data_IF_035094459812
#
_entry.id   IF_035094459812
#
_cell.length_a   1.000
_cell.length_b   1.000
_cell.length_c   1.000
_cell.angle_alpha   90.00
_cell.angle_beta   90.00
_cell.angle_gamma   90.00
#
_symmetry.space_group_name_H-M   'P 1'
#
loop_
_entity.id
_entity.type
_entity.pdbx_description
1 polymer ?
#
# COMPACT_ATOMS: atom_id res chain seq x y z
N UNK A 1 -11.93 9.87 0.22
CA UNK A 1 -12.56 8.83 -0.50
C UNK A 1 -12.57 7.49 -0.83
N UNK A 2 -13.44 6.55 -1.44
CA UNK A 2 -13.58 5.11 -1.29
C UNK A 2 -12.79 4.64 -2.56
N UNK A 3 -12.70 3.48 -2.92
CA UNK A 3 -12.39 3.10 -4.46
C UNK A 3 -13.19 3.44 -5.13
N UNK A 4 -14.72 3.50 -5.58
CA UNK A 4 -15.61 3.92 -6.59
C UNK A 4 -15.50 5.47 -6.64
N UNK A 5 -14.97 5.77 -5.87
CA UNK A 5 -15.03 7.57 -5.91
C UNK A 5 -13.54 7.79 -6.50
N UNK A 6 -12.56 7.17 -6.03
CA UNK A 6 -11.18 7.10 -6.76
C UNK A 6 -11.15 6.73 -8.13
N UNK A 7 -12.24 5.65 -8.52
CA UNK A 7 -11.93 5.38 -10.07
C UNK A 7 -12.45 6.50 -10.74
N UNK A 8 -13.75 7.47 -10.15
CA UNK A 8 -14.59 8.37 -10.78
C UNK A 8 -13.45 9.10 -11.34
N UNK A 9 -12.79 9.64 -10.05
CA UNK A 9 -11.79 10.38 -10.47
C UNK A 9 -10.65 10.69 -10.61
N UNK A 10 -10.19 9.44 -11.49
CA UNK A 10 -8.98 8.99 -12.03
C UNK A 10 -9.32 8.76 -13.75
N UNK A 11 -10.91 8.35 -13.85
CA UNK A 11 -11.47 8.12 -15.10
C UNK A 11 -11.21 9.73 -15.60
N UNK A 12 -11.61 10.36 -15.15
CA UNK A 12 -11.68 12.07 -15.83
C UNK A 12 -11.13 12.57 -15.97
N UNK A 13 -9.26 12.49 -15.06
CA UNK A 13 -8.43 12.71 -15.35
C UNK A 13 -7.80 12.05 -16.57
N UNK A 14 -8.06 10.49 -16.53
CA UNK A 14 -7.27 10.01 -17.81
C UNK A 14 -8.14 10.10 -18.81
N UNK A 15 -9.33 10.63 -19.06
CA UNK A 15 -10.21 10.41 -20.17
C UNK A 15 -10.58 9.03 -20.99
N UNK A 16 -10.66 8.14 -19.45
CA UNK A 16 -10.78 7.13 -20.12
C UNK A 16 -12.61 6.72 -19.48
N UNK A 17 -13.11 5.72 -20.18
CA UNK A 17 -14.16 5.12 -19.62
C UNK A 17 -13.94 4.40 -18.12
N UNK A 18 -15.54 4.57 -17.14
CA UNK A 18 -14.95 4.01 -15.97
C UNK A 18 -14.62 2.67 -15.48
N UNK A 19 -15.40 1.80 -16.47
CA UNK A 19 -14.71 0.35 -17.01
C UNK A 19 -13.59 0.35 -17.24
N UNK A 20 -13.17 0.59 -17.99
CA UNK A 20 -11.60 0.64 -18.18
C UNK A 20 -10.25 0.89 -17.17
N UNK A 21 -10.88 2.31 -16.64
CA UNK A 21 -10.10 2.57 -15.37
C UNK A 21 -9.94 1.69 -14.21
N UNK A 22 -11.05 1.08 -14.08
CA UNK A 22 -11.14 0.12 -12.99
C UNK A 22 -10.30 -0.87 -13.48
N UNK A 23 -10.15 -1.80 -14.27
CA UNK A 23 -9.49 -2.61 -14.85
C UNK A 23 -7.68 -2.16 -14.75
N UNK A 24 -7.71 -0.98 -15.06
CA UNK A 24 -6.18 -0.32 -15.00
C UNK A 24 -5.37 -0.54 -13.42
N UNK A 25 -6.57 0.03 -12.57
CA UNK A 25 -6.37 0.45 -11.20
C UNK A 25 -6.28 -0.69 -10.64
N UNK A 26 -7.52 -1.99 -10.75
CA UNK A 26 -6.78 -3.45 -10.37
C UNK A 26 -5.88 -4.01 -11.03
N UNK A 27 -5.26 -3.92 -12.18
CA UNK A 27 -4.14 -3.99 -12.46
C UNK A 27 -3.11 -3.73 -11.63
N UNK A 28 -3.01 -2.79 -11.43
CA UNK A 28 -1.68 -2.00 -10.77
C UNK A 28 -1.77 -2.24 -9.40
N UNK A 29 -3.18 -2.45 -8.86
CA UNK A 29 -2.94 -2.59 -7.12
C UNK A 29 -2.44 -4.56 -7.01
N UNK A 30 -2.86 -4.96 -8.06
CA UNK A 30 -2.37 -6.24 -8.05
C UNK A 30 -0.88 -6.74 -8.48
N UNK A 31 0.02 -5.39 -9.09
CA UNK A 31 0.90 -5.60 -9.45
C UNK A 31 1.83 -5.12 -8.22
N UNK A 32 1.46 -4.09 -7.43
CA UNK A 32 2.20 -4.01 -6.53
C UNK A 32 2.17 -4.54 -5.33
N UNK A 33 0.84 -5.44 -4.98
CA UNK A 33 1.03 -6.48 -4.48
C UNK A 33 1.74 -7.65 -4.53
N UNK A 34 1.58 -8.47 -6.21
CA UNK A 34 2.67 -9.26 -6.79
C UNK A 34 3.93 -8.89 -6.15
N UNK A 35 4.61 -8.07 -6.55
CA UNK A 35 5.81 -7.14 -6.29
C UNK A 35 6.10 -7.69 -4.76
N UNK A 36 5.34 -7.50 -3.97
CA UNK A 36 5.48 -6.74 -2.62
C UNK A 36 5.75 -8.40 -2.22
N UNK A 37 5.06 -9.48 -2.31
CA UNK A 37 4.81 -10.54 -2.38
C UNK A 37 6.77 -11.53 -2.31
N UNK A 38 7.04 -10.84 -3.45
CA UNK A 38 8.27 -11.40 -3.69
C UNK A 38 9.07 -10.92 -3.15
N UNK A 39 8.97 -9.54 -2.74
CA UNK A 39 9.92 -9.00 -1.74
C UNK A 39 10.53 -7.47 -2.43
N UNK A 40 10.07 -7.59 -4.05
CA UNK A 40 10.28 -6.47 -4.60
C UNK A 40 9.78 -5.09 -4.25
N UNK A 41 10.97 -3.77 -3.94
CA UNK A 41 10.05 -2.72 -4.17
C UNK A 41 9.44 -1.95 -5.24
N UNK A 42 8.05 -0.98 -4.92
CA UNK A 42 7.87 -0.63 -6.23
C UNK A 42 8.13 0.89 -5.92
N UNK A 43 8.71 1.59 -6.97
CA UNK A 43 9.22 2.94 -6.45
C UNK A 43 8.23 3.58 -8.16
N UNK A 44 7.76 4.62 -7.34
CA UNK A 44 6.84 5.97 -8.03
C UNK A 44 7.98 7.36 -8.07
N UNK A 45 8.84 7.92 -9.06
CA UNK A 45 9.43 8.75 -8.97
C UNK A 45 8.65 9.92 -8.29
N UNK A 46 8.58 11.00 -7.57
CA UNK A 46 7.95 12.05 -6.91
C UNK A 46 6.65 11.68 -6.35
N UNK A 47 6.76 10.50 -5.68
CA UNK A 47 5.39 9.99 -5.35
C UNK A 47 5.87 8.93 -4.33
N UNK A 48 6.56 7.82 -4.14
CA UNK A 48 7.04 7.12 -2.61
C UNK A 48 7.58 6.02 -3.10
N UNK A 49 7.54 5.56 -2.50
CA UNK A 49 8.52 3.51 -2.36
C UNK A 49 7.24 2.63 -2.08
N UNK A 50 6.53 1.49 -2.22
CA UNK A 50 6.11 0.63 -1.75
C UNK A 50 6.97 -0.58 -1.16
N UNK A 51 7.39 -0.83 0.14
CA UNK A 51 8.25 -2.33 0.40
C UNK A 51 7.62 -2.30 1.21
N UNK A 52 8.09 -4.02 1.19
CA UNK A 52 7.75 -5.19 2.47
C UNK A 52 9.04 -4.91 3.61
N UNK A 53 8.63 -4.89 4.39
CA UNK A 53 9.12 -4.78 5.55
C UNK A 53 9.19 -6.04 6.90
N UNK A 54 10.23 -6.99 7.37
CA UNK A 54 9.96 -8.35 7.80
C UNK A 54 9.85 -7.57 9.32
N UNK A 55 8.83 -8.04 10.36
CA UNK A 55 8.74 -7.73 11.28
C UNK A 55 9.23 -9.20 11.89
N UNK A 56 10.21 -9.18 12.71
CA UNK A 56 10.98 -10.01 13.64
C UNK A 56 9.83 -10.75 14.36
N UNK A 57 9.75 -11.98 14.89
CA UNK A 57 8.91 -13.05 15.78
C UNK A 57 9.12 -11.99 17.06
N UNK A 58 8.06 -11.97 18.17
CA UNK A 58 8.30 -11.25 19.12
C UNK A 58 7.30 -11.88 20.13
N UNK A 59 7.41 -11.80 21.42
CA UNK A 59 6.24 -11.95 22.26
C UNK A 59 5.53 -10.53 23.00
N UNK A 60 4.07 -10.82 22.42
CA UNK A 60 3.03 -10.20 23.07
C UNK A 60 2.15 -10.47 24.08
N UNK A 61 1.37 -9.52 24.23
CA UNK A 61 0.57 -10.24 25.52
C UNK A 61 -1.10 -10.42 24.29
N UNK A 62 -2.13 -11.27 25.15
CA UNK A 62 -3.39 -11.21 24.64
C UNK A 62 -4.00 -10.17 25.40
N UNK A 63 -4.44 -9.35 24.40
CA UNK A 63 -5.61 -8.43 24.88
C UNK A 63 -6.78 -8.92 26.09
N UNK A 64 -7.18 -10.43 26.21
CA UNK A 64 -7.85 -10.65 27.03
C UNK A 64 -7.71 -11.15 28.00
N UNK A 65 -6.81 -12.24 28.00
CA UNK A 65 -6.49 -12.89 28.83
C UNK A 65 -4.28 -12.41 29.66
N UNK A 66 -4.27 -11.14 29.14
CA UNK A 66 -3.31 -10.60 29.42
C UNK A 66 -1.79 -11.62 29.58
N UNK A 67 -2.19 -13.16 28.99
CA UNK A 67 -0.97 -13.93 29.21
C UNK A 67 0.06 -13.57 27.52
N UNK A 68 1.77 -13.78 27.74
CA UNK A 68 2.31 -14.25 26.38
C UNK A 68 1.78 -14.86 25.45
N UNK A 69 1.95 -14.25 24.52
CA UNK A 69 1.77 -14.82 23.38
C UNK A 69 2.28 -14.65 22.25
N UNK A 70 3.29 -16.16 21.27
CA UNK A 70 4.48 -14.91 20.46
C UNK A 70 3.66 -15.06 19.02
N UNK A 71 4.01 -13.63 18.70
CA UNK A 71 3.44 -13.15 17.61
C UNK A 71 4.70 -13.82 16.12
N UNK A 72 4.37 -14.60 15.69
CA UNK A 72 5.21 -14.93 14.40
C UNK A 72 6.02 -14.06 13.53
N UNK A 73 6.87 -14.03 13.02
CA UNK A 73 7.55 -12.94 12.09
C UNK A 73 6.62 -13.22 10.94
N UNK A 74 7.02 -11.89 10.64
CA UNK A 74 5.85 -11.57 9.22
C UNK A 74 6.21 -10.44 7.86
N UNK A 75 5.91 -10.33 6.61
CA UNK A 75 6.43 -9.66 6.27
C UNK A 75 5.61 -8.36 6.27
N UNK A 76 5.58 -7.37 6.08
CA UNK A 76 4.83 -5.76 6.74
C UNK A 76 4.49 -5.22 5.16
N UNK A 77 3.78 -4.92 4.32
CA UNK A 77 3.43 -3.68 3.69
C UNK A 77 3.83 -2.30 3.69
N UNK A 78 4.92 -1.39 3.45
CA UNK A 78 4.85 -0.27 4.23
C UNK A 78 4.90 0.68 3.13
N UNK A 79 4.55 1.75 2.93
CA UNK A 79 4.78 3.10 2.05
C UNK A 79 5.34 3.97 2.90
N UNK A 80 6.67 4.60 1.97
CA UNK A 80 7.58 5.52 2.00
C UNK A 80 7.03 6.90 1.22
N UNK A 81 6.33 7.85 1.66
CA UNK A 81 6.23 9.01 0.59
C UNK A 81 7.31 9.62 0.20
N UNK A 82 7.78 10.42 -0.79
CA UNK A 82 8.69 10.92 -1.63
C UNK A 82 8.41 12.39 -0.74
N UNK A 83 10.07 12.82 -0.56
CA UNK A 83 9.89 14.52 -0.56
C UNK A 83 9.11 15.61 -0.97
N UNK A 84 8.99 15.31 -2.08
CA UNK A 84 7.78 16.03 -3.27
C UNK A 84 6.14 15.93 -2.47
N UNK A 85 6.09 14.41 -2.42
CA UNK A 85 4.82 14.22 -2.18
C UNK A 85 4.70 15.00 -0.38
N UNK A 86 5.44 14.69 0.45
CA UNK A 86 5.07 15.21 1.59
C UNK A 86 5.21 16.96 1.90
N UNK A 87 6.01 17.48 0.91
CA UNK A 87 5.99 18.68 0.95
C UNK A 87 4.93 19.39 -0.08
N UNK A 88 3.95 18.71 -0.78
CA UNK A 88 2.73 19.36 -1.29
C UNK A 88 1.70 18.73 -0.20
N UNK A 89 1.75 17.53 0.35
CA UNK A 89 0.65 17.68 1.73
C UNK A 89 0.65 18.74 3.20
N UNK A 90 2.10 18.69 3.14
CA UNK A 90 2.40 19.91 4.19
C UNK A 90 2.23 21.12 3.83
N UNK A 91 1.10 21.96 2.76
CA UNK A 91 1.05 22.74 2.33
C UNK A 91 0.10 23.61 3.54
#
# INVERSE_FOLDING_TARGET
MNKPEFIAAVSEKAGLSRKDTERVINAALDTITAALVKGEKVSFSGFGIFESKLRKARVGRDPHTKEPMQIPETNVPTFKPSKVLKDTVAK
#
